data_IF_703668488734
#
_entry.id   IF_703668488734
#
_cell.length_a   1.000
_cell.length_b   1.000
_cell.length_c   1.000
_cell.angle_alpha   90.00
_cell.angle_beta   90.00
_cell.angle_gamma   90.00
#
_symmetry.space_group_name_H-M   'P 1'
#
loop_
_entity.id
_entity.type
_entity.pdbx_description
1 polymer ?
#
# COMPACT_ATOMS: atom_id res chain seq x y z
N UNK A 1 34.37 -7.43 10.25
CA UNK A 1 33.63 -5.95 11.20
C UNK A 1 32.85 -5.38 10.36
N UNK A 2 31.53 -5.79 10.48
CA UNK A 2 30.60 -5.18 9.17
C UNK A 2 30.02 -3.95 10.80
N UNK A 3 30.41 -2.58 10.13
CA UNK A 3 29.71 -1.70 10.56
C UNK A 3 28.29 -1.53 10.79
N UNK A 4 27.57 -2.30 11.62
CA UNK A 4 26.15 -2.27 11.53
C UNK A 4 25.95 -0.82 11.83
N UNK A 5 25.65 0.31 10.88
CA UNK A 5 24.70 1.48 11.12
C UNK A 5 23.76 1.51 12.00
N UNK A 6 23.93 1.71 13.32
CA UNK A 6 22.57 1.96 13.72
C UNK A 6 21.14 2.50 12.63
N UNK A 7 20.07 2.03 12.71
CA UNK A 7 18.71 2.46 11.79
C UNK A 7 18.77 4.36 12.45
N UNK A 8 18.97 5.36 11.85
CA UNK A 8 18.93 6.32 11.84
C UNK A 8 17.59 7.08 12.14
N UNK A 9 17.47 7.87 13.32
CA UNK A 9 16.08 8.24 13.54
C UNK A 9 15.73 9.59 12.87
N UNK A 10 16.33 9.85 11.95
CA UNK A 10 15.98 11.32 11.77
C UNK A 10 15.20 10.70 9.83
N UNK A 11 14.38 11.33 9.47
CA UNK A 11 13.58 11.05 8.29
C UNK A 11 15.07 11.33 7.09
N UNK A 12 14.74 10.43 5.92
CA UNK A 12 15.64 10.51 4.74
C UNK A 12 14.61 11.12 3.58
N UNK A 13 15.08 12.38 2.97
CA UNK A 13 14.29 12.76 2.04
C UNK A 13 15.22 13.30 0.96
N UNK A 14 14.29 13.32 -0.19
CA UNK A 14 14.79 13.54 -1.52
C UNK A 14 13.88 14.19 -2.18
N UNK A 15 14.67 15.38 -3.17
CA UNK A 15 13.43 16.38 -3.39
C UNK A 15 13.82 16.92 -4.93
N UNK A 16 13.16 17.77 -5.86
CA UNK A 16 13.58 18.63 -6.42
C UNK A 16 12.42 19.80 -6.79
N UNK A 17 12.55 20.04 -8.03
CA UNK A 17 11.44 21.44 -8.00
C UNK A 17 10.20 21.39 -8.30
N UNK A 18 9.93 19.89 -8.37
CA UNK A 18 8.68 19.55 -8.11
C UNK A 18 7.83 18.26 -7.43
N UNK A 19 8.62 17.36 -6.86
CA UNK A 19 8.27 17.15 -5.39
C UNK A 19 9.32 16.66 -4.70
N UNK A 20 8.85 16.19 -3.09
CA UNK A 20 9.19 16.23 -2.07
C UNK A 20 9.10 14.65 -1.68
N UNK A 21 9.86 14.12 -1.42
CA UNK A 21 9.30 12.93 -0.37
C UNK A 21 10.13 12.55 0.75
N UNK A 22 9.69 12.12 1.66
CA UNK A 22 10.38 11.62 3.06
C UNK A 22 9.99 10.31 3.70
N UNK A 23 10.90 9.32 4.16
CA UNK A 23 11.05 8.27 4.60
C UNK A 23 11.54 7.83 5.59
N UNK A 24 10.73 7.15 6.38
CA UNK A 24 11.41 7.36 8.20
C UNK A 24 11.66 5.50 8.35
N UNK A 25 13.07 5.27 8.25
CA UNK A 25 13.29 3.99 8.57
C UNK A 25 13.44 3.60 10.25
N UNK A 26 13.82 4.17 10.95
CA UNK A 26 13.16 3.49 12.08
C UNK A 26 11.88 2.88 12.26
N UNK A 27 11.05 3.65 11.50
CA UNK A 27 9.41 3.17 11.46
C UNK A 27 8.94 2.46 10.16
N UNK A 28 9.36 1.38 9.97
CA UNK A 28 8.85 0.63 8.91
C UNK A 28 9.66 0.67 7.75
N UNK A 29 10.36 1.98 7.40
CA UNK A 29 10.48 2.76 6.06
C UNK A 29 9.61 3.36 5.64
N UNK A 30 8.30 3.87 6.49
CA UNK A 30 7.29 4.34 5.66
C UNK A 30 7.40 5.58 5.11
N UNK A 31 7.47 5.64 4.04
CA UNK A 31 7.05 6.60 3.36
C UNK A 31 6.38 7.82 4.49
N UNK A 32 6.23 9.35 4.88
CA UNK A 32 5.70 9.93 5.98
C UNK A 32 5.26 11.16 5.37
N UNK A 33 6.00 11.84 3.84
CA UNK A 33 5.04 12.49 3.28
C UNK A 33 5.22 13.01 1.60
N UNK A 34 4.74 13.30 1.01
CA UNK A 34 4.67 13.16 -0.45
C UNK A 34 4.04 14.01 -0.70
N UNK A 35 4.89 15.23 -1.38
CA UNK A 35 4.64 16.63 -1.41
C UNK A 35 4.40 16.86 -2.77
N UNK A 36 3.70 17.21 -3.64
CA UNK A 36 3.70 18.09 -4.71
C UNK A 36 3.70 19.74 -4.51
N UNK A 37 4.91 20.20 -4.69
CA UNK A 37 5.46 20.98 -4.24
C UNK A 37 4.88 22.20 -5.64
N UNK A 38 4.02 21.61 -6.71
CA UNK A 38 3.56 22.82 -8.26
C UNK A 38 2.08 22.90 -7.62
N UNK A 39 1.64 21.83 -6.86
CA UNK A 39 0.17 22.22 -6.40
C UNK A 39 0.17 22.47 -4.69
N UNK A 40 1.04 22.68 -4.53
CA UNK A 40 1.50 22.73 -2.66
C UNK A 40 0.23 21.69 -1.70
N UNK A 41 0.44 20.28 -2.49
CA UNK A 41 0.12 19.47 -1.84
C UNK A 41 0.53 18.22 -1.16
N UNK A 42 0.05 18.23 0.50
CA UNK A 42 0.31 16.89 1.07
C UNK A 42 -1.12 15.35 0.02
N UNK A 43 0.04 13.98 -0.47
CA UNK A 43 -0.65 13.24 -0.79
C UNK A 43 -1.14 12.04 0.30
N UNK A 44 -0.27 12.36 1.03
CA UNK A 44 -0.48 11.39 2.65
C UNK A 44 -1.12 11.72 3.71
N UNK A 45 -1.57 10.92 4.04
CA UNK A 45 -2.75 10.86 5.23
C UNK A 45 -1.28 11.25 6.12
N UNK A 46 -1.37 12.21 7.41
CA UNK A 46 -0.30 12.81 7.96
C UNK A 46 -0.56 11.93 9.39
N UNK A 47 0.97 12.44 10.04
CA UNK A 47 0.75 11.79 11.20
C UNK A 47 2.24 10.91 12.38
N UNK A 48 1.90 11.22 13.40
CA UNK A 48 3.22 11.43 14.33
C UNK A 48 3.64 9.86 14.08
N UNK A 49 4.58 9.04 14.41
CA UNK A 49 5.33 8.20 14.34
C UNK A 49 4.90 7.17 15.77
N UNK A 50 3.84 7.30 15.97
CA UNK A 50 3.05 6.49 17.02
C UNK A 50 2.50 5.42 16.93
N UNK A 51 2.23 4.08 17.78
CA UNK A 51 1.58 3.00 17.33
C UNK A 51 2.32 2.21 18.19
N UNK A 52 1.69 0.75 18.16
CA UNK A 52 2.41 -0.19 18.58
C UNK A 52 2.79 -1.03 17.73
N UNK A 53 4.10 -1.78 17.00
CA UNK A 53 5.03 -1.69 16.44
C UNK A 53 5.21 -3.89 17.18
N UNK A 54 4.75 -4.23 17.92
CA UNK A 54 4.79 -5.28 18.88
C UNK A 54 4.46 -6.62 17.43
N UNK A 55 4.81 -7.96 18.02
CA UNK A 55 4.15 -9.22 17.31
C UNK A 55 3.04 -8.87 17.27
N UNK A 56 2.07 -8.75 18.20
CA UNK A 56 0.53 -9.02 18.04
C UNK A 56 -0.18 -7.20 18.24
N UNK A 57 0.55 -6.57 17.52
CA UNK A 57 0.33 -5.32 17.36
C UNK A 57 -1.16 -5.04 16.11
N UNK A 58 -1.96 -4.70 16.42
CA UNK A 58 -3.31 -4.47 15.68
C UNK A 58 -2.91 -3.10 14.87
N UNK A 59 -3.74 -3.36 13.73
CA UNK A 59 -3.30 -1.53 12.87
C UNK A 59 -4.53 -1.00 12.96
N UNK A 60 -4.43 -0.04 13.44
CA UNK A 60 -6.06 0.99 13.83
C UNK A 60 -6.13 2.17 13.41
N UNK A 61 -6.45 2.98 13.79
CA UNK A 61 -6.78 4.76 13.53
C UNK A 61 -5.57 5.20 13.64
N UNK A 62 -4.93 5.13 14.37
CA UNK A 62 -3.31 5.38 14.72
C UNK A 62 -2.19 5.00 13.11
N UNK A 63 -1.96 3.54 13.66
CA UNK A 63 -1.54 3.09 12.32
C UNK A 63 -1.47 3.53 10.75
N UNK A 64 -2.94 4.15 10.40
CA UNK A 64 -3.40 3.73 9.36
C UNK A 64 -2.98 5.41 8.47
N UNK A 65 -1.82 5.72 8.27
CA UNK A 65 -1.46 7.01 7.47
C UNK A 65 -0.15 6.53 6.99
N UNK A 66 0.64 7.42 6.20
CA UNK A 66 1.66 7.50 5.10
C UNK A 66 1.66 6.25 4.55
N UNK A 67 2.68 5.85 3.67
CA UNK A 67 2.73 4.46 2.40
C UNK A 67 3.60 3.57 3.24
N UNK A 68 3.26 2.57 3.88
CA UNK A 68 3.26 0.82 4.12
C UNK A 68 3.36 -0.06 2.98
N UNK A 69 4.60 -0.85 3.45
CA UNK A 69 4.34 -2.01 2.26
C UNK A 69 3.75 -3.19 3.81
N UNK A 70 3.16 -3.67 3.14
CA UNK A 70 2.13 -5.04 3.65
C UNK A 70 2.89 -6.24 3.12
N UNK A 71 3.40 -7.70 3.70
CA UNK A 71 4.45 -8.60 3.73
C UNK A 71 4.89 -9.59 4.69
N UNK A 72 4.10 -10.70 5.06
CA UNK A 72 3.71 -11.32 3.97
C UNK A 72 2.07 -11.65 3.55
N UNK A 73 1.51 -10.65 4.35
CA UNK A 73 0.57 -11.13 4.44
C UNK A 73 -0.92 -9.23 4.91
N UNK A 74 -1.79 -9.35 4.32
CA UNK A 74 -2.30 -7.48 4.99
C UNK A 74 -3.14 -8.31 5.69
N UNK A 75 -4.36 -9.14 6.07
CA UNK A 75 -4.68 -9.28 7.54
C UNK A 75 -3.77 -10.56 8.28
N UNK A 76 -3.78 -10.71 9.64
CA UNK A 76 -3.16 -11.39 10.36
C UNK A 76 -3.69 -12.25 10.07
N UNK A 77 -3.33 -13.91 10.48
CA UNK A 77 -3.72 -14.91 10.05
C UNK A 77 -2.39 -16.52 10.07
N UNK A 78 -3.00 -17.81 10.05
CA UNK A 78 -1.69 -18.56 9.83
C UNK A 78 -1.85 -18.84 9.03
N UNK A 79 -0.30 -19.68 8.35
CA UNK A 79 0.19 -20.02 7.03
C UNK A 79 1.21 -21.14 6.88
N UNK A 80 0.61 -22.13 6.52
CA UNK A 80 1.72 -23.61 6.49
C UNK A 80 3.36 -22.89 6.31
N UNK A 81 3.69 -22.27 5.74
CA UNK A 81 5.10 -21.81 5.01
C UNK A 81 5.71 -20.97 6.37
N UNK A 82 4.91 -20.39 7.39
CA UNK A 82 5.62 -19.53 8.37
C UNK A 82 5.20 -19.96 10.04
N UNK A 83 6.05 -19.82 10.53
CA UNK A 83 6.31 -20.47 11.31
C UNK A 83 5.46 -19.82 12.30
N UNK A 84 5.06 -19.39 12.52
CA UNK A 84 3.97 -17.77 13.62
C UNK A 84 3.20 -17.69 13.18
N UNK A 85 2.30 -17.13 13.69
CA UNK A 85 0.94 -16.59 13.13
C UNK A 85 1.68 -15.02 12.75
N UNK A 86 1.21 -14.91 11.71
CA UNK A 86 1.23 -13.44 10.66
C UNK A 86 0.68 -12.81 11.39
N UNK A 87 1.25 -11.36 11.30
CA UNK A 87 0.70 -10.36 12.14
C UNK A 87 0.13 -9.64 11.17
N UNK A 88 -0.73 -8.38 11.75
CA UNK A 88 -1.94 -7.79 10.89
C UNK A 88 -0.80 -6.65 9.81
N UNK A 89 -1.30 -6.51 9.07
CA UNK A 89 -0.34 -6.29 7.92
C UNK A 89 1.54 -6.64 7.95
N UNK A 90 1.32 -8.10 8.37
CA UNK A 90 2.85 -8.35 8.13
C UNK A 90 3.86 -7.84 8.67
N UNK A 91 5.35 -8.27 8.65
CA UNK A 91 6.33 -8.18 9.34
C UNK A 91 7.18 -6.69 8.89
N UNK A 92 6.62 -6.13 7.83
CA UNK A 92 7.40 -5.18 7.32
C UNK A 92 7.27 -3.58 8.11
N UNK A 93 5.74 -3.34 8.16
CA UNK A 93 5.53 -2.10 8.89
C UNK A 93 5.87 -1.63 10.32
N UNK A 94 5.88 -0.24 10.62
CA UNK A 94 6.34 -0.02 12.03
C UNK A 94 7.66 -0.48 12.64
N UNK A 95 8.32 -1.54 11.90
CA UNK A 95 9.54 -2.27 12.42
C UNK A 95 10.78 -1.61 11.81
N UNK A 96 12.04 -1.50 12.18
CA UNK A 96 13.31 -0.66 11.46
C UNK A 96 13.67 -0.79 10.86
N UNK A 97 13.82 -0.28 9.65
CA UNK A 97 14.49 -0.55 8.36
C UNK A 97 16.21 -0.52 8.12
N UNK A 98 17.05 -1.06 7.37
CA UNK A 98 17.83 -0.03 7.21
C UNK A 98 17.52 0.54 5.87
N UNK A 99 18.97 1.75 6.14
CA UNK A 99 18.11 2.82 4.60
C UNK A 99 19.43 3.94 4.65
N UNK A 100 19.81 4.10 3.23
CA UNK A 100 20.22 5.08 2.64
C UNK A 100 19.63 5.77 1.39
N UNK A 101 20.04 7.36 1.17
CA UNK A 101 19.45 8.02 0.50
C UNK A 101 20.54 8.52 -0.47
N UNK A 102 20.78 8.49 -2.02
CA UNK A 102 21.30 9.53 -2.66
C UNK A 102 20.44 10.61 -2.96
N UNK A 103 21.43 11.60 -3.95
CA UNK A 103 20.27 13.04 -4.42
C UNK A 103 19.01 12.60 -5.14
N UNK A 104 18.70 11.69 -5.87
CA UNK A 104 17.90 11.34 -6.51
C UNK A 104 16.67 9.85 -6.07
N UNK A 105 17.72 8.98 -5.00
CA UNK A 105 16.96 7.99 -4.25
C UNK A 105 17.19 7.40 -3.06
N UNK A 106 16.02 6.62 -2.91
CA UNK A 106 15.82 6.40 -1.45
C UNK A 106 15.71 5.05 -1.37
N UNK A 107 17.15 4.53 -0.64
CA UNK A 107 17.25 2.92 -0.93
C UNK A 107 16.98 2.11 0.19
N UNK A 108 15.82 1.36 0.46
CA UNK A 108 15.46 0.67 2.00
C UNK A 108 15.51 -0.91 2.54
N UNK A 109 15.22 -1.33 2.97
CA UNK A 109 15.67 -2.89 3.37
C UNK A 109 15.27 -3.33 4.57
N UNK A 110 14.99 -4.57 4.81
CA UNK A 110 14.48 -5.24 6.36
C UNK A 110 15.19 -6.31 6.03
N UNK A 111 15.89 -6.90 6.41
CA UNK A 111 16.57 -7.96 6.31
C UNK A 111 16.08 -8.97 7.99
N UNK A 112 15.71 -10.01 7.67
CA UNK A 112 15.85 -11.30 8.94
C UNK A 112 16.41 -12.28 8.22
N UNK A 113 16.31 -13.78 9.60
CA UNK A 113 16.63 -14.65 8.87
C UNK A 113 16.09 -15.83 7.97
N UNK A 114 14.99 -15.40 7.30
CA UNK A 114 14.02 -15.60 6.51
C UNK A 114 14.12 -15.38 5.26
N UNK A 115 13.82 -13.71 4.98
CA UNK A 115 14.06 -13.01 3.73
C UNK A 115 15.06 -11.68 3.94
N UNK A 116 15.16 -11.21 2.81
CA UNK A 116 15.47 -10.04 2.58
C UNK A 116 14.23 -9.24 2.03
N UNK A 117 14.13 -7.99 2.24
CA UNK A 117 12.73 -7.36 1.34
C UNK A 117 13.69 -5.87 0.97
N UNK A 118 13.69 -5.74 0.55
CA UNK A 118 14.58 -3.98 -0.19
C UNK A 118 13.18 -3.34 -0.94
N UNK A 119 13.24 -2.19 -1.11
CA UNK A 119 12.07 -0.51 -1.73
C UNK A 119 13.51 0.15 -2.07
N UNK A 120 13.47 0.53 -3.44
CA UNK A 120 14.39 1.93 -4.14
C UNK A 120 12.84 2.24 -4.43
N UNK A 121 12.72 4.02 -4.24
CA UNK A 121 11.80 4.85 -4.47
C UNK A 121 13.11 5.97 -5.59
N UNK A 122 13.10 5.66 -6.89
CA UNK A 122 14.08 6.89 -7.25
C UNK A 122 13.13 8.14 -8.31
N UNK A 123 13.19 9.26 -7.60
CA UNK A 123 13.08 10.59 -7.93
C UNK A 123 13.11 11.19 -9.12
N UNK A 124 12.75 11.55 -10.65
CA UNK A 124 12.30 12.25 -11.23
C UNK A 124 11.63 12.96 -12.12
N UNK A 125 11.61 14.07 -11.93
CA UNK A 125 10.43 15.46 -12.65
C UNK A 125 9.54 14.92 -11.79
N UNK A 126 8.54 14.41 -12.06
CA UNK A 126 6.87 14.56 -11.10
C UNK A 126 7.05 12.83 -11.00
N UNK A 127 7.67 12.10 -11.28
CA UNK A 127 7.94 10.74 -11.25
C UNK A 127 8.65 9.60 -10.21
N UNK A 128 8.06 8.99 -9.55
CA UNK A 128 8.59 7.74 -8.94
C UNK A 128 8.76 6.82 -9.41
N UNK A 129 9.45 6.12 -9.74
CA UNK A 129 9.58 4.99 -9.75
C UNK A 129 10.17 4.26 -8.64
N UNK A 130 9.28 3.05 -8.14
CA UNK A 130 9.73 2.11 -6.68
C UNK A 130 9.98 1.05 -7.44
N UNK A 131 10.96 0.46 -6.67
CA UNK A 131 11.10 -1.36 -7.76
C UNK A 131 11.38 -1.79 -5.84
N UNK A 132 11.11 -3.11 -6.00
CA UNK A 132 10.80 -3.98 -5.40
C UNK A 132 11.74 -5.18 -5.16
N UNK A 133 12.49 -6.09 -4.36
CA UNK A 133 12.76 -7.33 -4.57
C UNK A 133 12.66 -7.56 -3.05
N UNK A 134 12.26 -9.10 -2.79
CA UNK A 134 12.53 -9.83 -2.23
C UNK A 134 13.26 -10.81 -2.15
N UNK A 135 14.29 -11.66 -1.19
CA UNK A 135 14.68 -13.16 -1.74
C UNK A 135 14.39 -14.03 -0.17
N UNK A 136 14.24 -15.56 -0.60
CA UNK A 136 14.40 -16.14 -0.01
C UNK A 136 15.68 -16.59 1.23
N UNK A 137 15.91 -16.12 2.61
CA UNK A 137 17.21 -16.31 3.02
C UNK A 137 17.04 -17.70 4.03
N UNK A 138 15.72 -18.32 4.16
CA UNK A 138 15.82 -19.12 4.50
C UNK A 138 15.79 -21.06 3.34
N UNK A 139 16.40 -21.93 4.33
CA UNK A 139 16.29 -23.37 3.53
C UNK A 139 15.33 -23.95 2.98
N UNK A 140 13.71 -23.07 3.40
CA UNK A 140 12.31 -24.04 2.87
C UNK A 140 11.67 -22.52 2.06
N UNK A 141 11.01 -23.08 0.61
CA UNK A 141 10.49 -22.40 0.02
C UNK A 141 9.14 -21.54 1.50
N UNK A 142 8.57 -20.50 1.07
CA UNK A 142 7.57 -19.88 1.28
C UNK A 142 6.57 -18.83 0.50
N UNK A 143 5.73 -19.33 0.67
CA UNK A 143 4.57 -18.38 0.14
C UNK A 143 4.48 -17.03 0.77
N UNK A 144 3.72 -15.77 0.13
CA UNK A 144 3.89 -14.49 0.12
C UNK A 144 2.75 -13.87 -0.53
N UNK A 145 2.11 -12.92 0.55
CA UNK A 145 1.31 -11.42 -0.28
C UNK A 145 2.44 -10.46 0.08
N UNK A 146 2.26 -9.46 -0.85
CA UNK A 146 2.96 -8.26 -0.85
C UNK A 146 1.66 -7.52 -1.49
N UNK A 147 1.08 -6.18 -0.77
CA UNK A 147 0.48 -4.96 -1.14
C UNK A 147 1.50 -3.70 -0.97
N UNK A 148 1.27 -2.58 -1.52
CA UNK A 148 1.72 -1.28 -1.13
C UNK A 148 0.59 -0.71 -0.65
N UNK A 149 0.48 -0.03 1.10
CA UNK A 149 -0.54 0.23 1.45
C UNK A 149 -0.27 1.71 1.52
N UNK A 150 -0.54 2.37 0.61
CA UNK A 150 -0.06 4.05 0.18
C UNK A 150 -1.38 4.93 0.59
N UNK A 151 -1.62 5.15 1.65
CA UNK A 151 -2.91 5.91 2.18
C UNK A 151 -2.73 7.48 1.94
N UNK A 152 -3.84 8.10 1.11
CA UNK A 152 -4.33 9.16 -0.06
C UNK A 152 -4.68 9.63 1.28
N UNK A 153 -4.51 11.26 1.52
CA UNK A 153 -5.01 12.31 1.88
C UNK A 153 -6.19 12.62 0.99
N UNK A 154 -8.05 12.51 0.52
CA UNK A 154 -8.16 12.90 -0.14
C UNK A 154 -9.52 14.13 -0.02
N UNK A 155 -10.09 14.48 -0.66
CA UNK A 155 -11.01 15.59 -0.84
C UNK A 155 -12.03 15.05 -1.36
N UNK A 156 -13.15 15.40 -1.21
CA UNK A 156 -14.59 15.28 -1.65
C UNK A 156 -15.24 15.54 -3.15
N UNK A 157 -13.72 16.97 -3.57
CA UNK A 157 -13.31 17.18 -4.52
C UNK A 157 -12.77 16.38 -5.59
N UNK A 158 -11.71 15.23 -5.35
CA UNK A 158 -10.92 14.43 -5.72
C UNK A 158 -12.25 13.43 -6.35
N UNK A 159 -11.31 12.85 -7.44
CA UNK A 159 -12.28 11.68 -8.32
C UNK A 159 -11.07 10.33 -8.27
N UNK A 160 -11.89 9.26 -8.72
CA UNK A 160 -10.84 8.58 -9.07
C UNK A 160 -10.86 7.59 -10.42
N UNK A 161 -10.46 7.37 -11.34
CA UNK A 161 -10.10 7.45 -12.14
C UNK A 161 -9.28 5.63 -12.51
N UNK A 162 -9.88 4.36 -12.70
CA UNK A 162 -9.26 3.30 -12.90
C UNK A 162 -9.42 2.56 -14.36
N UNK A 163 -8.10 2.32 -14.94
CA UNK A 163 -7.92 1.25 -16.12
C UNK A 163 -6.99 -0.01 -16.13
N UNK A 164 -7.44 -0.82 -16.60
CA UNK A 164 -7.16 -1.95 -16.98
C UNK A 164 -6.91 -2.99 -16.16
N UNK A 165 -8.25 -2.70 -15.48
CA UNK A 165 -8.32 -3.96 -14.28
C UNK A 165 -10.11 -4.58 -14.50
N UNK A 166 -10.02 -5.77 -13.93
CA UNK A 166 -11.08 -7.01 -14.09
C UNK A 166 -11.62 -7.55 -12.99
N UNK A 167 -12.89 -8.28 -13.23
CA UNK A 167 -13.01 -9.26 -12.00
C UNK A 167 -13.14 -8.73 -10.73
N UNK A 168 -13.46 -7.23 -10.52
CA UNK A 168 -14.04 -6.61 -9.36
C UNK A 168 -14.55 -6.90 -8.11
N UNK A 169 -14.37 -7.38 -6.82
CA UNK A 169 -15.11 -8.17 -6.09
C UNK A 169 -15.13 -7.18 -4.43
N UNK A 170 -16.17 -6.89 -4.05
CA UNK A 170 -16.41 -6.02 -2.49
C UNK A 170 -16.01 -6.89 -1.71
N UNK A 171 -15.13 -7.20 -0.90
CA UNK A 171 -14.36 -7.77 0.08
C UNK A 171 -14.81 -7.89 1.29
N UNK A 172 -14.94 -7.02 1.70
CA UNK A 172 -15.44 -6.15 3.02
C UNK A 172 -16.23 -4.96 3.12
N UNK A 173 -16.89 -4.69 3.56
CA UNK A 173 -17.42 -2.94 4.17
C UNK A 173 -18.81 -2.95 4.77
N UNK A 174 -18.45 -2.00 5.11
CA UNK A 174 -19.40 -1.35 5.87
C UNK A 174 -20.33 0.28 5.43
N UNK A 175 -21.43 0.41 5.57
CA UNK A 175 -22.53 1.90 4.90
C UNK A 175 -23.60 2.12 6.10
N UNK A 176 -23.27 2.95 6.34
CA UNK A 176 -24.26 3.45 7.51
C UNK A 176 -24.44 2.64 8.87
N UNK A 177 -23.50 1.93 9.83
CA UNK A 177 -23.39 1.40 10.39
C UNK A 177 -23.64 -0.28 9.85
N UNK A 178 -24.04 -0.35 8.85
CA UNK A 178 -24.48 -1.74 8.24
C UNK A 178 -23.08 -2.43 7.42
N UNK A 179 -22.99 -4.04 7.61
CA UNK A 179 -21.84 -4.61 6.93
C UNK A 179 -22.80 -4.96 5.58
N UNK A 180 -21.74 -4.47 4.64
CA UNK A 180 -22.03 -5.14 3.25
C UNK A 180 -21.72 -6.50 3.08
N UNK A 181 -22.64 -7.07 1.82
CA UNK A 181 -22.15 -8.34 1.72
C UNK A 181 -21.18 -8.78 0.22
N UNK A 182 -20.14 -9.71 0.67
CA UNK A 182 -19.14 -10.09 -0.64
C UNK A 182 -19.90 -10.01 -1.74
N UNK A 183 -19.61 -9.97 -3.17
CA UNK A 183 -20.16 -9.59 -4.59
C UNK A 183 -19.42 -8.92 -5.26
N UNK A 184 -19.25 -9.73 -6.73
CA UNK A 184 -18.89 -9.02 -7.91
C UNK A 184 -19.38 -7.91 -7.75
N UNK A 185 -18.78 -6.76 -8.73
CA UNK A 185 -19.08 -5.31 -9.12
C UNK A 185 -18.25 -5.32 -9.89
N UNK A 186 -19.04 -3.66 -10.86
CA UNK A 186 -18.72 -3.31 -12.00
C UNK A 186 -18.17 -1.70 -11.94
N UNK A 187 -16.86 -1.63 -12.26
CA UNK A 187 -16.41 -0.22 -11.88
C UNK A 187 -17.27 0.38 -12.81
N UNK A 188 -17.84 1.79 -12.30
CA UNK A 188 -17.42 2.59 -10.96
C UNK A 188 -18.71 2.20 -9.76
N UNK A 189 -19.81 1.28 -10.82
CA UNK A 189 -21.34 0.93 -10.07
C UNK A 189 -21.08 0.36 -8.69
N UNK A 190 -21.58 0.37 -7.66
CA UNK A 190 -22.36 -0.76 -6.81
C UNK A 190 -23.84 -0.91 -7.11
N UNK A 191 -24.02 -2.41 -6.72
CA UNK A 191 -25.55 -2.40 -6.40
C UNK A 191 -26.62 -1.86 -6.22
N UNK A 192 -25.36 -1.07 -5.38
CA UNK A 192 -26.83 0.23 -4.99
C UNK A 192 -26.42 1.56 -5.20
N UNK A 193 -27.35 2.04 -5.48
CA UNK A 193 -27.57 3.19 -7.26
C UNK A 193 -26.97 4.41 -6.25
N UNK A 194 -26.90 4.72 -5.65
CA UNK A 194 -26.56 5.91 -4.48
C UNK A 194 -25.04 6.22 -4.42
N UNK A 195 -24.54 5.05 -4.56
CA UNK A 195 -22.94 4.44 -4.63
C UNK A 195 -22.22 4.19 -5.82
N UNK A 196 -21.16 5.47 -6.26
CA UNK A 196 -20.30 5.79 -7.32
C UNK A 196 -19.03 5.35 -6.68
N UNK A 197 -18.29 4.53 -6.68
CA UNK A 197 -17.02 4.13 -6.05
C UNK A 197 -16.05 5.34 -6.84
N UNK A 198 -16.23 6.15 -8.02
CA UNK A 198 -15.25 7.56 -8.59
C UNK A 198 -15.26 7.91 -7.95
N UNK A 199 -16.16 8.71 -6.88
CA UNK A 199 -16.39 9.60 -6.29
C UNK A 199 -15.67 9.94 -4.63
N UNK A 200 -15.08 10.58 -4.40
CA UNK A 200 -14.48 10.26 -2.80
C UNK A 200 -15.79 11.10 -2.02
N UNK A 201 -16.12 10.39 -0.79
CA UNK A 201 -17.08 11.07 -0.11
C UNK A 201 -16.72 11.82 1.10
N UNK A 202 -17.72 12.53 1.87
CA UNK A 202 -17.41 12.88 2.66
C UNK A 202 -17.03 12.06 4.21
N UNK A 203 -16.55 12.81 5.23
CA UNK A 203 -16.01 11.99 6.29
C UNK A 203 -16.98 11.31 7.02
N UNK A 204 -18.29 12.00 6.82
CA UNK A 204 -19.29 11.75 7.61
C UNK A 204 -20.32 10.83 6.88
N UNK A 205 -20.05 10.01 5.52
CA UNK A 205 -20.80 9.20 4.96
C UNK A 205 -20.80 7.51 5.67
N UNK A 206 -19.95 7.67 6.53
CA UNK A 206 -20.15 6.40 7.13
C UNK A 206 -19.11 4.96 6.18
N UNK A 207 -18.91 4.90 5.25
CA UNK A 207 -18.75 4.20 4.19
C UNK A 207 -16.92 3.68 4.55
N UNK A 208 -17.15 2.66 4.55
CA UNK A 208 -15.50 1.61 4.64
C UNK A 208 -15.45 0.92 3.66
N UNK A 209 -14.82 0.27 2.73
CA UNK A 209 -15.17 -0.77 2.02
C UNK A 209 -13.43 -1.33 0.84
N UNK A 210 -13.78 -2.34 1.46
CA UNK A 210 -11.93 -3.27 0.71
C UNK A 210 -12.79 -3.58 -0.22
N UNK A 211 -12.13 -3.55 -1.47
CA UNK A 211 -12.41 -4.02 -2.58
C UNK A 211 -11.03 -4.50 -3.48
N UNK A 212 -10.96 -6.03 -4.25
CA UNK A 212 -10.65 -6.48 -4.64
C UNK A 212 -10.24 -6.61 -6.78
N UNK A 213 -9.46 -6.17 -7.18
CA UNK A 213 -9.65 -6.71 -8.50
C UNK A 213 -8.77 -7.10 -9.17
N UNK A 214 -8.97 -8.12 -10.70
CA UNK A 214 -7.43 -8.43 -11.37
C UNK A 214 -6.66 -7.29 -12.07
N UNK A 215 -5.50 -7.24 -12.23
CA UNK A 215 -4.53 -6.70 -12.74
C UNK A 215 -4.23 -6.74 -14.02
N UNK A 216 -4.91 -6.21 -15.71
CA UNK A 216 -4.91 -6.54 -16.67
C UNK A 216 -3.10 -6.12 -16.84
N UNK A 217 -2.55 -6.30 -18.83
CA UNK A 217 -1.10 -6.17 -18.69
C UNK A 217 -0.63 -4.61 -18.17
N UNK A 218 -1.64 -3.82 -18.13
CA UNK A 218 -1.16 -2.16 -17.74
C UNK A 218 -2.35 -1.56 -16.76
N UNK A 219 -2.14 -1.22 -15.84
CA UNK A 219 -3.11 -0.94 -15.08
C UNK A 219 -2.61 0.48 -15.06
N UNK A 220 -3.71 1.57 -14.84
CA UNK A 220 -3.57 2.82 -13.90
C UNK A 220 -4.81 2.98 -13.44
N UNK A 221 -4.74 4.20 -12.38
CA UNK A 221 -5.40 4.20 -10.84
C UNK A 221 -4.70 5.47 -10.52
N UNK A 222 -5.83 6.71 -10.83
CA UNK A 222 -5.63 7.80 -10.62
C UNK A 222 -6.18 8.82 -9.88
N UNK A 223 -6.33 9.47 -8.91
CA UNK A 223 -6.82 10.94 -7.87
C UNK A 223 -6.50 11.96 -7.94
N UNK A 224 -7.61 12.67 -8.93
CA UNK A 224 -7.65 13.71 -8.71
C UNK A 224 -8.74 14.73 -8.73
N UNK A 225 -8.42 15.83 -8.90
CA UNK A 225 -9.45 17.34 -8.43
C UNK A 225 -9.32 18.20 -10.11
N UNK A 226 -8.58 17.96 -11.05
CA UNK A 226 -8.36 18.75 -12.44
C UNK A 226 -7.61 20.10 -11.73
N UNK A 227 -7.28 20.00 -10.44
CA UNK A 227 -5.81 20.76 -10.06
C UNK A 227 -4.22 20.22 -10.05
N UNK A 228 -4.60 19.03 -9.13
CA UNK A 228 -4.09 18.13 -8.66
C UNK A 228 -4.03 16.41 -9.50
N UNK A 229 -3.27 15.73 -9.68
CA UNK A 229 -2.94 14.29 -9.62
C UNK A 229 -2.44 13.43 -9.09
N UNK A 230 -2.55 12.36 -8.73
CA UNK A 230 -1.69 11.16 -8.23
C UNK A 230 -2.16 10.02 -8.88
N UNK A 231 -0.94 9.54 -9.64
CA UNK A 231 -1.44 8.29 -10.71
C UNK A 231 -0.95 6.82 -10.46
N UNK A 232 -1.28 5.72 -9.74
CA UNK A 232 -0.29 4.75 -9.78
C UNK A 232 -0.55 3.81 -11.40
N UNK A 233 1.05 3.38 -11.84
CA UNK A 233 0.67 2.88 -12.91
C UNK A 233 1.67 1.35 -12.67
N UNK A 234 1.69 0.20 -13.36
CA UNK A 234 2.31 -1.04 -13.25
C UNK A 234 1.38 -1.69 -14.27
N UNK A 235 2.23 -3.47 -14.37
CA UNK A 235 1.83 -4.09 -15.05
C UNK A 235 1.25 -5.74 -13.92
N UNK A 236 0.24 -6.39 -15.01
CA UNK A 236 0.30 -7.34 -13.96
C UNK A 236 1.46 -8.26 -13.95
N UNK A 237 2.09 -8.44 -15.06
CA UNK A 237 3.02 -9.23 -14.31
C UNK A 237 4.08 -9.18 -13.13
N UNK A 238 3.71 -7.64 -12.78
CA UNK A 238 4.89 -6.99 -11.29
C UNK A 238 3.64 -7.47 -10.30
N UNK A 239 2.56 -6.97 -10.49
CA UNK A 239 1.36 -7.39 -9.62
C UNK A 239 -0.10 -7.56 -10.31
N UNK A 240 -0.12 -8.51 -9.78
CA UNK A 240 -1.35 -9.20 -10.65
C UNK A 240 -2.59 -9.14 -9.98
N UNK A 241 -3.21 -7.94 -8.95
CA UNK A 241 -4.09 -7.76 -8.22
C UNK A 241 -3.90 -6.38 -8.29
N UNK A 242 -5.22 -5.74 -7.32
CA UNK A 242 -5.32 -4.29 -7.17
C UNK A 242 -6.14 -4.51 -5.89
N UNK A 243 -5.86 -3.89 -4.61
CA UNK A 243 -6.45 -3.27 -3.67
C UNK A 243 -7.21 -2.63 -3.80
N UNK A 244 -8.68 -1.95 -3.48
CA UNK A 244 -8.54 -0.73 -2.81
C UNK A 244 -9.28 -0.53 -1.65
N UNK A 245 -9.09 0.27 -0.76
CA UNK A 245 -9.31 0.80 0.59
C UNK A 245 -10.28 1.98 0.17
N UNK A 246 -11.61 2.00 0.56
CA UNK A 246 -12.18 3.35 0.65
C UNK A 246 -12.70 3.48 2.04
N UNK A 247 -12.08 4.64 2.59
CA UNK A 247 -12.63 5.09 4.23
C UNK A 247 -13.37 6.00 3.94
N UNK A 248 -14.51 6.39 4.38
CA UNK A 248 -15.27 7.68 4.28
C UNK A 248 -15.66 8.19 5.90
N UNK A 249 -15.11 7.83 6.93
CA UNK A 249 -15.81 7.80 8.25
C UNK A 249 -16.35 6.46 8.22
N UNK A 250 -15.86 4.83 7.55
CA UNK A 250 -16.78 3.82 8.21
C UNK A 250 -15.70 2.88 8.93
N UNK A 251 -14.80 3.24 9.14
CA UNK A 251 -13.47 2.76 9.93
C UNK A 251 -12.44 3.36 10.68
N UNK A 252 -11.84 3.19 11.36
CA UNK A 252 -12.71 2.46 12.40
C UNK A 252 -13.70 2.67 13.37
N UNK A 253 -14.41 2.35 13.54
CA UNK A 253 -16.07 2.44 14.30
C UNK A 253 -15.58 3.27 15.69
N UNK A 254 -14.79 3.06 16.04
CA UNK A 254 -14.32 4.08 17.53
C UNK A 254 -13.35 5.76 17.41
N UNK A 255 -13.07 5.84 16.30
CA UNK A 255 -11.90 6.79 15.48
C UNK A 255 -11.77 6.81 14.10
N UNK A 256 -13.03 7.20 13.58
CA UNK A 256 -12.84 7.27 11.96
C UNK A 256 -11.97 7.94 10.92
N UNK A 257 -11.48 7.68 10.13
CA UNK A 257 -10.63 7.97 9.30
C UNK A 257 -11.48 8.53 7.81
N UNK A 258 -11.01 8.95 7.10
CA UNK A 258 -11.23 9.93 5.94
C UNK A 258 -9.65 9.27 5.24
N UNK A 259 -9.78 8.53 4.41
CA UNK A 259 -8.78 8.16 3.45
C UNK A 259 -8.97 7.33 1.87
N UNK A 260 -8.15 7.17 1.18
CA UNK A 260 -7.93 5.90 0.38
C UNK A 260 -6.83 5.27 -0.04
N UNK A 261 -6.72 3.81 -0.20
CA UNK A 261 -5.51 3.66 -0.86
C UNK A 261 -5.98 2.78 -2.08
N UNK A 262 -4.55 2.77 -3.13
CA UNK A 262 -4.46 2.18 -4.08
C UNK A 262 -3.31 0.95 -4.30
N UNK A 263 -3.58 -0.23 -4.10
CA UNK A 263 -3.08 -0.93 -3.51
C UNK A 263 -2.40 -1.79 -5.02
N UNK A 264 -1.64 -1.80 -5.27
CA UNK A 264 -1.22 -2.48 -6.88
C UNK A 264 -0.82 -3.60 -5.12
N UNK A 265 -1.15 -4.58 -5.67
CA UNK A 265 -0.75 -5.84 -4.27
C UNK A 265 -0.67 -7.48 -5.15
N UNK A 266 0.04 -8.62 -5.05
CA UNK A 266 -0.20 -9.78 -5.12
C UNK A 266 -1.44 -10.55 -4.62
N UNK A 267 -2.09 -10.81 -4.25
CA UNK A 267 -3.31 -11.27 -3.97
C UNK A 267 -4.34 -10.72 -4.30
N UNK A 268 -5.64 -11.08 -4.24
CA UNK A 268 -6.89 -10.93 -4.55
C UNK A 268 -7.68 -11.17 -3.03
N UNK A 269 -6.93 -11.37 -1.96
CA UNK A 269 -7.36 -11.77 -0.19
C UNK A 269 -6.38 -10.45 0.27
N UNK A 270 -6.97 -10.45 1.53
CA UNK A 270 -6.04 -9.79 2.25
C UNK A 270 -5.13 -10.82 3.20
N UNK A 271 -5.85 -12.02 3.12
CA UNK A 271 -5.23 -12.82 3.42
C UNK A 271 -4.30 -13.78 2.89
N UNK A 272 -2.74 -14.25 3.37
CA UNK A 272 -2.12 -15.13 2.46
C UNK A 272 -2.43 -16.54 2.30
N UNK A 273 -3.34 -16.95 3.33
CA UNK A 273 -4.37 -18.52 3.55
C UNK A 273 -5.15 -18.49 2.46
N UNK A 274 -5.92 -17.39 2.47
CA UNK A 274 -7.17 -17.10 1.44
C UNK A 274 -6.65 -17.03 0.06
N UNK A 275 -5.23 -16.51 -0.13
CA UNK A 275 -4.72 -16.17 -1.26
C UNK A 275 -3.96 -17.41 -1.72
N UNK A 276 -3.77 -18.67 -0.83
CA UNK A 276 -3.28 -19.39 -1.50
C UNK A 276 -4.24 -20.15 -2.10
N UNK A 277 -5.84 -20.21 -2.18
CA UNK A 277 -6.82 -20.59 -2.85
C UNK A 277 -7.10 -20.01 -4.53
N UNK A 278 -6.33 -18.81 -4.41
CA UNK A 278 -6.69 -18.53 -5.26
C UNK A 278 -5.27 -18.73 -6.34
N UNK A 279 -5.25 -18.76 -8.20
CA UNK A 279 -4.15 -19.34 -8.69
C UNK A 279 -3.09 -18.00 -8.68
N UNK A 280 -3.08 -16.61 -7.80
CA UNK A 280 -1.79 -15.89 -7.72
C UNK A 280 -1.19 -15.43 -6.76
N UNK A 281 -0.84 -17.08 -5.77
CA UNK A 281 0.20 -16.75 -4.76
C UNK A 281 1.72 -16.90 -5.32
N UNK A 282 2.31 -16.46 -4.65
CA UNK A 282 3.58 -16.30 -5.02
C UNK A 282 4.25 -17.21 -4.11
N UNK A 283 5.31 -18.13 -4.32
CA UNK A 283 6.14 -19.09 -3.29
C UNK A 283 7.45 -18.77 -4.14
N UNK A 284 8.27 -18.58 -2.61
CA UNK A 284 9.67 -18.10 -3.32
C UNK A 284 10.99 -19.02 -2.66
N UNK A 285 11.27 -20.23 -3.72
CA UNK A 285 12.58 -20.92 -3.56
C UNK A 285 13.76 -20.35 -2.60
N UNK A 286 14.16 -21.45 -2.18
CA UNK A 286 16.04 -21.24 -1.04
C UNK A 286 15.98 -20.18 -2.12
N UNK A 287 16.94 -19.42 -1.73
CA UNK A 287 17.97 -18.25 -2.54
C UNK A 287 17.63 -17.92 -3.58
N UNK A 288 16.31 -17.83 -4.36
CA UNK A 288 15.49 -17.28 -5.24
C UNK A 288 15.03 -15.20 -4.84
N UNK A 289 15.39 -14.77 -5.80
CA UNK A 289 14.87 -13.47 -5.71
C UNK A 289 13.80 -12.92 -6.60
N UNK A 290 12.56 -12.12 -5.88
CA UNK A 290 11.30 -11.73 -7.02
C UNK A 290 11.50 -10.83 -7.08
N UNK A 291 11.02 -9.88 -8.14
CA UNK A 291 11.42 -7.93 -8.26
C UNK A 291 10.10 -7.73 -9.03
N UNK A 292 10.08 -6.93 -8.91
CA UNK A 292 8.69 -5.88 -9.31
C UNK A 292 9.00 -4.51 -9.14
N UNK A 293 7.77 -3.93 -9.82
CA UNK A 293 7.99 -2.72 -10.23
C UNK A 293 6.38 -1.17 -9.82
N UNK A 294 6.63 -0.40 -9.31
CA UNK A 294 5.26 0.40 -9.68
C UNK A 294 5.65 1.53 -9.56
N UNK A 295 4.80 2.62 -10.42
CA UNK A 295 5.13 3.97 -10.92
C UNK A 295 4.12 4.94 -10.18
N UNK A 296 4.98 5.86 -9.66
CA UNK A 296 3.79 6.63 -8.95
C UNK A 296 3.85 8.44 -9.93
N UNK A 297 3.19 9.12 -10.57
CA UNK A 297 3.42 9.90 -11.09
C UNK A 297 2.64 10.88 -10.36
N UNK A 298 2.97 12.43 -10.15
CA UNK A 298 1.76 13.47 -9.24
C UNK A 298 2.09 14.57 -10.46
N UNK A 299 1.08 15.93 -10.22
CA UNK A 299 0.65 16.71 -11.45
C UNK A 299 -0.35 16.45 -12.48
N UNK A 300 -0.44 17.42 -13.31
CA UNK A 300 -1.49 17.64 -14.85
C UNK A 300 -0.45 16.65 -15.35
N UNK A 301 -0.76 15.48 -15.30
CA UNK A 301 -0.51 13.92 -16.68
C UNK A 301 -1.30 14.74 -17.98
N UNK A 302 -0.85 15.05 -18.93
CA UNK A 302 -0.41 15.94 -20.04
C UNK A 302 -0.39 14.45 -21.09
#
# INVERSE_FOLDING_TARGET
MSHMQTPASSHLTIENNRVQISVLPSFGARVVSLLDLAAGRQWLVEGEPVGEVGADAPYGALEARGWDECFPTVAAGHHESWPNRLRDHGELWGRPWHAHADDCAITAWRETDRFRFCRRIELHDQILDVSYLVTNLDRRKFSYLWSQHCLLAVSAADRIQLNGVSDMNLYDGVFDGRKLRRQSICWPDLPDPCLNLSEVKMADSGLALKIHARAGNQVSAMVSNGRSAIEFSWSGSDAPALGLWLDYGGWPETSPVHQIAIEPTTGLSDSLEMTDKTAMTRTLAPGCTHRWKVRIALGQLN
#
